data_IF_177217801285
#
_entry.id   IF_177217801285
#
_cell.length_a   1.000
_cell.length_b   1.000
_cell.length_c   1.000
_cell.angle_alpha   90.00
_cell.angle_beta   90.00
_cell.angle_gamma   90.00
#
_symmetry.space_group_name_H-M   'P 1'
#
loop_
_entity.id
_entity.type
_entity.pdbx_description
1 polymer ?
#
# COMPACT_ATOMS: atom_id res chain seq x y z
N UNK A 1 1.98 -1.81 -0.82
CA UNK A 1 0.60 -1.36 -0.78
C UNK A 1 0.60 0.01 -0.32
N UNK A 2 -0.61 0.49 -1.18
CA UNK A 2 -0.82 1.90 -0.99
C UNK A 2 -2.28 2.23 -0.93
N UNK A 3 -2.53 2.71 0.06
CA UNK A 3 -4.31 3.29 0.42
C UNK A 3 -4.70 4.72 0.49
N UNK A 4 -5.39 5.15 0.59
CA UNK A 4 -6.52 6.73 0.38
C UNK A 4 -8.00 6.41 0.90
N UNK A 5 -7.90 7.24 1.73
CA UNK A 5 -9.04 7.56 2.69
C UNK A 5 -9.85 8.16 1.71
N UNK A 6 -9.02 9.45 0.82
CA UNK A 6 -9.56 10.35 -0.31
C UNK A 6 -9.32 9.93 -1.68
N UNK A 7 -10.29 8.93 -2.38
CA UNK A 7 -9.54 9.14 -3.82
C UNK A 7 -9.01 10.64 -4.35
N UNK A 8 -9.70 10.68 -4.12
CA UNK A 8 -9.09 12.75 -4.74
C UNK A 8 -8.33 13.44 -4.14
N UNK A 9 -7.38 12.56 -3.01
CA UNK A 9 -6.10 13.10 -2.66
C UNK A 9 -5.14 12.65 -3.41
N UNK A 10 -4.03 13.59 -3.77
CA UNK A 10 -2.50 14.07 -4.29
C UNK A 10 -1.79 12.84 -3.64
N UNK A 11 -1.65 12.50 -2.54
CA UNK A 11 -0.93 11.42 -1.82
C UNK A 11 -1.48 10.28 -1.65
N UNK A 12 -0.57 9.04 -1.28
CA UNK A 12 -1.69 8.19 -0.46
C UNK A 12 -0.50 7.38 0.85
N UNK A 13 -0.82 6.52 1.14
CA UNK A 13 -0.83 6.23 2.76
C UNK A 13 0.39 4.49 2.09
N UNK A 14 1.12 4.96 2.42
CA UNK A 14 2.40 3.39 1.74
C UNK A 14 2.46 2.72 3.07
N UNK A 15 2.71 1.62 2.93
CA UNK A 15 3.61 -0.07 3.37
C UNK A 15 4.42 -0.67 2.59
N UNK A 16 5.66 -0.63 2.56
CA UNK A 16 6.29 -1.65 1.60
C UNK A 16 6.67 -3.10 2.64
N UNK A 17 6.50 -4.37 1.77
CA UNK A 17 6.42 -5.58 2.39
C UNK A 17 7.44 -6.32 1.08
N UNK A 18 7.95 -7.10 1.36
CA UNK A 18 8.69 -8.14 0.55
C UNK A 18 7.86 -9.29 0.33
N UNK A 19 8.08 -10.11 -0.89
CA UNK A 19 7.48 -11.11 -0.85
C UNK A 19 8.56 -12.23 -1.30
N UNK A 20 8.28 -13.58 -0.89
CA UNK A 20 8.49 -14.50 -0.94
C UNK A 20 9.12 -15.46 -2.35
N UNK A 21 7.56 -14.60 -3.29
CA UNK A 21 7.27 -15.52 -4.51
C UNK A 21 6.54 -16.76 -4.58
N UNK A 22 6.21 -17.31 -3.24
CA UNK A 22 4.84 -17.95 -2.99
C UNK A 22 3.79 -17.44 -3.19
N UNK A 23 2.60 -18.98 -2.28
CA UNK A 23 1.42 -18.04 -2.03
C UNK A 23 1.97 -17.85 -0.49
N UNK A 24 1.54 -16.90 0.19
CA UNK A 24 1.78 -16.39 1.33
C UNK A 24 0.40 -15.14 1.26
N UNK A 25 0.18 -15.00 2.42
CA UNK A 25 -0.74 -13.72 3.24
C UNK A 25 0.08 -12.78 3.98
N UNK A 26 0.37 -11.38 3.52
CA UNK A 26 0.94 -10.19 4.22
C UNK A 26 -0.11 -9.55 4.73
N UNK A 27 0.44 -9.31 6.08
CA UNK A 27 -0.73 -8.62 7.38
C UNK A 27 -0.03 -6.88 7.04
N UNK A 28 -0.40 -5.89 7.35
CA UNK A 28 -0.14 -4.51 7.24
C UNK A 28 -1.00 -4.20 8.62
N UNK A 29 -0.09 -3.59 9.47
CA UNK A 29 -1.33 -2.63 10.38
C UNK A 29 -1.11 -1.21 9.13
N UNK A 30 -2.53 -0.84 9.23
CA UNK A 30 -3.17 0.37 8.81
C UNK A 30 -2.32 1.85 9.62
N UNK A 31 -2.30 1.25 11.25
CA UNK A 31 -1.87 2.44 11.83
C UNK A 31 -0.29 2.97 11.70
N UNK A 32 0.72 1.84 10.78
CA UNK A 32 1.56 2.12 10.43
C UNK A 32 1.97 2.63 8.75
N UNK A 33 0.92 2.68 8.27
CA UNK A 33 1.08 3.32 7.44
C UNK A 33 1.34 5.12 6.82
N UNK A 34 2.30 5.38 6.32
CA UNK A 34 2.47 6.57 6.49
C UNK A 34 2.17 7.68 5.36
N UNK A 35 1.90 9.04 5.03
CA UNK A 35 1.58 9.95 4.15
C UNK A 35 2.85 9.69 2.94
N UNK A 36 2.90 9.38 1.86
CA UNK A 36 3.50 9.77 1.13
C UNK A 36 2.96 10.14 -0.88
N UNK A 37 4.01 11.17 -1.53
CA UNK A 37 3.98 11.65 -2.71
C UNK A 37 5.15 11.62 -3.66
N UNK A 38 4.91 11.22 -4.33
CA UNK A 38 6.02 11.10 -5.46
C UNK A 38 7.25 10.13 -4.81
N UNK A 39 7.45 9.34 -3.75
CA UNK A 39 8.31 8.24 -3.42
C UNK A 39 8.82 9.68 -2.23
N UNK A 40 8.43 10.56 -1.81
CA UNK A 40 8.60 11.76 -0.67
C UNK A 40 7.55 11.37 0.57
N UNK A 41 8.08 10.93 1.61
CA UNK A 41 7.40 11.12 3.20
C UNK A 41 6.89 12.27 3.28
N UNK A 42 5.52 12.58 3.56
CA UNK A 42 5.00 13.89 3.88
C UNK A 42 4.65 14.13 5.87
N UNK A 43 5.30 15.18 6.01
CA UNK A 43 4.96 15.41 7.55
C UNK A 43 3.28 15.49 7.79
N UNK A 44 2.99 14.87 7.43
CA UNK A 44 1.35 14.30 7.88
C UNK A 44 1.82 13.17 9.40
N UNK A 45 0.40 13.02 10.10
CA UNK A 45 0.10 11.66 10.63
C UNK A 45 -0.16 10.39 9.99
N UNK A 46 -0.10 9.23 10.28
CA UNK A 46 -0.20 8.39 9.69
C UNK A 46 -1.73 7.57 9.46
N UNK A 47 -2.40 6.70 8.89
CA UNK A 47 -3.30 6.43 8.48
C UNK A 47 -4.53 6.38 9.91
N UNK A 48 -5.38 6.98 10.39
CA UNK A 48 -6.40 6.29 10.88
C UNK A 48 -7.85 7.10 10.73
N UNK A 49 -8.13 7.06 9.51
CA UNK A 49 -9.20 7.20 8.61
C UNK A 49 -9.86 5.65 9.08
N UNK A 50 -11.24 5.86 9.13
CA UNK A 50 -12.16 4.56 9.79
C UNK A 50 -12.89 4.58 8.19
N UNK A 51 -12.16 4.73 7.08
CA UNK A 51 -12.60 4.90 5.62
C UNK A 51 -11.51 4.47 4.60
N UNK A 52 -11.44 3.44 3.83
CA UNK A 52 -10.37 3.41 2.57
C UNK A 52 -11.38 3.29 1.34
N UNK A 53 -10.83 4.56 0.31
CA UNK A 53 -11.90 4.70 -0.79
C UNK A 53 -10.74 4.09 -1.48
N UNK A 54 -9.54 4.06 -1.73
CA UNK A 54 -8.59 3.06 -2.96
C UNK A 54 -7.66 2.58 -2.25
N UNK A 55 -7.43 1.11 -2.98
CA UNK A 55 -6.54 0.27 -2.58
C UNK A 55 -5.47 0.17 -4.27
N UNK A 56 -4.25 0.22 -4.06
CA UNK A 56 -3.18 0.17 -5.24
C UNK A 56 -1.92 -0.79 -4.73
N UNK A 57 -1.36 -2.00 -5.16
CA UNK A 57 -0.43 -2.25 -5.63
C UNK A 57 0.76 -1.60 -6.24
N UNK A 58 1.58 -1.35 -5.98
CA UNK A 58 2.58 -0.82 -7.06
C UNK A 58 3.82 -1.41 -6.40
N UNK A 59 4.47 -2.05 -7.85
CA UNK A 59 6.14 -2.88 -8.13
C UNK A 59 6.80 -1.40 -8.31
N UNK A 60 7.63 -1.35 -7.62
CA UNK A 60 8.53 -0.19 -7.84
C UNK A 60 10.29 -0.29 -7.28
N UNK A 61 10.71 -1.49 -7.80
CA UNK A 61 12.38 -1.40 -7.52
C UNK A 61 13.20 -1.30 -8.25
N UNK A 62 12.65 -0.05 -9.41
CA UNK A 62 13.15 0.30 -10.71
C UNK A 62 13.86 -0.92 -11.45
N UNK A 63 13.73 -2.13 -11.49
CA UNK A 63 14.33 -2.89 -12.45
C UNK A 63 12.87 -3.36 -13.39
N UNK A 64 13.50 -3.64 -14.61
CA UNK A 64 12.14 -4.06 -15.46
C UNK A 64 12.44 -5.34 -14.94
N UNK A 65 10.67 -5.99 -14.79
CA UNK A 65 10.56 -7.54 -14.44
C UNK A 65 9.03 -8.25 -15.22
N UNK A 66 9.49 -9.20 -15.37
CA UNK A 66 7.86 -9.48 -15.67
C UNK A 66 7.46 -10.10 -14.27
N UNK A 67 6.05 -9.70 -14.14
CA UNK A 67 5.50 -9.63 -13.19
C UNK A 67 3.93 -10.35 -13.42
N UNK A 68 3.76 -11.52 -12.66
CA UNK A 68 2.36 -11.61 -12.14
C UNK A 68 1.68 -11.86 -11.41
N UNK A 69 0.56 -11.09 -10.85
CA UNK A 69 0.12 -10.70 -9.45
C UNK A 69 -1.10 -11.32 -9.40
N UNK A 70 -1.17 -12.36 -8.42
CA UNK A 70 -2.50 -13.27 -7.88
C UNK A 70 -2.83 -13.08 -6.67
N UNK A 71 -3.70 -12.72 -6.59
CA UNK A 71 -4.60 -12.61 -4.99
C UNK A 71 -6.14 -13.64 -4.99
N UNK A 72 -6.03 -13.82 -3.86
CA UNK A 72 -7.36 -15.11 -3.46
C UNK A 72 -8.52 -14.34 -2.72
N UNK A 73 -7.63 -13.40 -1.49
CA UNK A 73 -8.55 -12.58 -0.95
C UNK A 73 -7.85 -11.21 -0.44
N UNK A 74 -8.43 -10.27 -0.05
CA UNK A 74 -8.09 -9.06 0.82
C UNK A 74 -9.35 -8.93 1.87
N UNK A 75 -8.70 -8.53 3.11
CA UNK A 75 -9.70 -8.54 4.07
C UNK A 75 -9.28 -7.80 5.07
N UNK A 76 -10.19 -7.49 5.80
CA UNK A 76 -10.01 -6.40 7.40
C UNK A 76 -10.01 -7.36 8.34
N UNK A 77 -9.59 -7.49 8.89
CA UNK A 77 -9.71 -7.97 10.86
C UNK A 77 -10.16 -7.19 11.40
#
# INVERSE_FOLDING_TARGET
MRIKKNRFDYYSYVYSFPTSGNWESVSVELASMYPSFRGQRLDFSNFSAKQIQQISILIANNKEEQFNLIIDEICIQ
#
